data_IF_693002952888
#
_entry.id   IF_693002952888
#
_cell.length_a   1.000
_cell.length_b   1.000
_cell.length_c   1.000
_cell.angle_alpha   90.00
_cell.angle_beta   90.00
_cell.angle_gamma   90.00
#
_symmetry.space_group_name_H-M   'P 1'
#
loop_
_entity.id
_entity.type
_entity.pdbx_description
1 polymer ?
#
# COMPACT_ATOMS: atom_id res chain seq x y z
N UNK A 1 6.11 -18.65 -1.68
CA UNK A 1 5.99 -17.87 -0.18
C UNK A 1 4.45 -17.28 0.09
N UNK A 2 3.39 -17.05 0.55
CA UNK A 2 2.35 -16.45 1.03
C UNK A 2 2.57 -14.69 0.91
N UNK A 3 1.91 -14.01 -0.32
CA UNK A 3 1.66 -12.55 -0.36
C UNK A 3 1.93 -11.83 1.06
N UNK A 4 2.41 -10.92 1.48
CA UNK A 4 2.27 -9.84 2.26
C UNK A 4 1.64 -8.73 2.36
N UNK A 5 0.20 -8.31 2.73
CA UNK A 5 -0.18 -7.30 2.90
C UNK A 5 0.03 -5.93 3.70
N UNK A 6 0.29 -4.76 3.81
CA UNK A 6 0.56 -3.89 4.90
C UNK A 6 -1.16 -3.34 4.90
N UNK A 7 -1.61 -3.51 5.99
CA UNK A 7 -2.68 -2.50 6.23
C UNK A 7 -2.03 -1.37 6.98
N UNK A 8 -2.37 0.04 6.69
CA UNK A 8 -1.75 0.65 7.92
C UNK A 8 -3.08 1.35 8.88
N UNK A 9 -2.78 1.48 9.64
CA UNK A 9 -3.55 1.86 10.85
C UNK A 9 -3.81 0.93 12.71
N UNK A 10 -3.58 -0.20 12.48
CA UNK A 10 -4.10 -1.08 13.57
C UNK A 10 -2.82 -2.25 13.73
N UNK A 11 -2.56 -2.98 15.02
CA UNK A 11 -1.50 -4.04 15.01
C UNK A 11 -1.79 -5.17 15.57
N UNK A 12 -1.90 -6.18 13.98
CA UNK A 12 -2.17 -7.79 14.29
C UNK A 12 -1.61 -8.28 12.91
N UNK A 13 -1.21 -9.64 12.74
CA UNK A 13 -1.19 -10.44 12.04
C UNK A 13 -2.60 -11.30 11.66
N UNK A 14 -2.95 -11.09 10.31
CA UNK A 14 -3.87 -11.60 10.26
C UNK A 14 -3.61 -12.96 9.03
N UNK A 15 -4.28 -14.57 8.78
CA UNK A 15 -3.98 -14.93 7.69
C UNK A 15 -5.61 -15.44 7.07
N UNK A 16 -5.66 -14.59 5.75
CA UNK A 16 -6.60 -14.95 4.90
C UNK A 16 -6.65 -15.75 3.63
N UNK A 17 -7.13 -17.21 3.61
CA UNK A 17 -7.22 -18.28 2.33
C UNK A 17 -7.94 -17.43 1.59
N UNK A 18 -7.85 -17.23 0.21
CA UNK A 18 -8.21 -16.91 -1.06
C UNK A 18 -9.46 -18.12 -1.84
N UNK A 19 -10.15 -17.76 -2.04
CA UNK A 19 -11.60 -18.44 -2.50
C UNK A 19 -11.26 -18.44 -4.10
N UNK A 20 -11.04 -19.59 -4.37
CA UNK A 20 -10.49 -19.35 -6.04
C UNK A 20 -11.50 -20.70 -6.47
N UNK A 21 -12.60 -20.14 -7.29
CA UNK A 21 -13.33 -20.81 -8.14
C UNK A 21 -12.59 -22.01 -9.25
N UNK A 22 -10.97 -21.62 -9.70
CA UNK A 22 -10.75 -22.23 -10.83
C UNK A 22 -10.18 -23.29 -9.64
N UNK A 23 -9.55 -23.25 -8.47
CA UNK A 23 -9.32 -23.97 -7.75
C UNK A 23 -10.40 -25.45 -7.34
N UNK A 24 -11.37 -24.96 -7.15
CA UNK A 24 -12.25 -25.82 -6.38
C UNK A 24 -13.01 -26.69 -7.96
N UNK A 25 -13.17 -25.61 -8.97
CA UNK A 25 -13.38 -26.58 -10.03
C UNK A 25 -12.19 -28.10 -10.90
N UNK A 26 -10.97 -27.76 -10.18
CA UNK A 26 -9.98 -28.50 -10.79
C UNK A 26 -10.02 -29.93 -9.21
N UNK A 27 -11.02 -29.58 -8.14
CA UNK A 27 -10.54 -30.14 -7.04
C UNK A 27 -11.95 -31.03 -7.78
N UNK A 28 -12.79 -30.75 -7.62
CA UNK A 28 -13.79 -31.79 -8.61
C UNK A 28 -13.87 -32.53 -9.39
N UNK A 29 -13.16 -31.66 -10.47
CA UNK A 29 -13.02 -32.47 -11.76
C UNK A 29 -11.48 -33.64 -11.59
N UNK A 30 -10.98 -33.78 -10.39
CA UNK A 30 -9.63 -34.22 -10.21
C UNK A 30 -10.07 -35.21 -9.07
N UNK A 31 -11.10 -35.33 -8.89
CA UNK A 31 -11.64 -36.37 -7.81
C UNK A 31 -10.36 -35.83 -5.84
N UNK A 32 -9.87 -34.79 -5.85
CA UNK A 32 -8.84 -34.55 -5.27
C UNK A 32 -9.38 -34.24 -3.51
N UNK A 33 -8.93 -35.50 -2.90
CA UNK A 33 -8.76 -35.68 -1.25
C UNK A 33 -8.89 -34.37 -0.93
N UNK A 34 -8.12 -33.37 -0.96
CA UNK A 34 -7.52 -32.14 -0.12
C UNK A 34 -7.41 -31.45 -1.38
N UNK A 35 -8.23 -30.02 -0.93
CA UNK A 35 -7.91 -28.52 -1.96
C UNK A 35 -7.16 -27.63 -1.03
N UNK A 36 -5.63 -27.19 -1.30
CA UNK A 36 -5.05 -26.53 -0.43
C UNK A 36 -5.13 -24.81 -1.21
N UNK A 37 -5.97 -24.31 -0.39
CA UNK A 37 -6.13 -22.43 -1.06
C UNK A 37 -5.08 -21.67 -0.93
N UNK A 38 -4.46 -20.32 -1.83
CA UNK A 38 -3.14 -19.82 -1.52
C UNK A 38 -3.98 -18.91 -0.30
N UNK A 39 -2.60 -18.76 0.23
CA UNK A 39 -2.77 -17.44 1.57
C UNK A 39 -2.13 -16.39 1.54
N UNK A 40 -2.91 -15.47 1.99
CA UNK A 40 -2.33 -14.18 1.94
C UNK A 40 -2.45 -13.79 3.38
N UNK A 41 -1.07 -13.21 3.54
CA UNK A 41 -0.67 -12.94 4.89
C UNK A 41 -0.64 -11.33 5.04
N UNK A 42 -1.60 -11.34 6.11
CA UNK A 42 -2.12 -9.18 6.75
C UNK A 42 -1.41 -8.65 7.68
N UNK A 43 -0.30 -8.14 7.34
CA UNK A 43 0.01 -7.13 8.30
C UNK A 43 -0.01 -5.88 9.35
N UNK A 44 -0.98 -5.77 9.79
CA UNK A 44 -1.12 -4.41 10.18
C UNK A 44 -0.03 -3.56 10.86
N UNK A 45 0.16 -2.17 9.87
CA UNK A 45 1.09 -1.61 10.35
C UNK A 45 0.77 -0.62 11.42
N UNK A 46 1.09 -0.07 12.25
CA UNK A 46 0.60 0.95 13.28
C UNK A 46 0.93 2.58 12.62
N UNK A 47 -0.17 3.46 13.32
CA UNK A 47 -0.57 4.26 12.44
C UNK A 47 0.75 5.29 12.63
N UNK A 48 1.09 5.92 11.06
CA UNK A 48 2.10 7.05 11.68
C UNK A 48 2.08 8.30 12.46
N UNK A 49 2.90 9.16 12.86
CA UNK A 49 2.83 10.27 13.42
C UNK A 49 3.88 10.34 12.92
N UNK A 50 3.43 12.03 12.03
CA UNK A 50 4.18 13.05 11.12
C UNK A 50 5.74 13.24 11.59
N UNK A 51 6.89 12.97 11.29
CA UNK A 51 8.11 13.19 11.49
C UNK A 51 8.97 11.83 11.06
N UNK A 52 8.64 10.74 10.66
CA UNK A 52 8.83 9.47 10.95
C UNK A 52 10.83 9.36 9.73
N UNK A 53 10.42 9.98 9.21
CA UNK A 53 11.35 10.09 8.27
C UNK A 53 12.64 10.99 8.87
N UNK A 54 12.62 11.55 9.85
CA UNK A 54 13.53 12.23 10.41
C UNK A 54 13.99 11.43 11.88
N UNK A 55 13.34 10.40 12.12
CA UNK A 55 14.41 9.62 13.25
C UNK A 55 13.90 9.75 14.20
N UNK A 56 12.93 9.97 14.53
CA UNK A 56 12.52 10.31 15.88
C UNK A 56 11.21 9.88 16.08
N UNK A 57 11.65 8.41 16.94
CA UNK A 57 10.27 7.32 17.72
C UNK A 57 9.80 6.44 16.70
N UNK A 58 8.60 6.47 17.26
CA UNK A 58 7.62 5.13 16.46
C UNK A 58 7.82 5.07 15.20
N UNK A 59 7.91 6.02 14.40
CA UNK A 59 8.12 6.17 12.79
C UNK A 59 9.00 5.91 12.40
N UNK A 60 10.07 4.90 12.96
CA UNK A 60 10.85 4.26 12.17
C UNK A 60 10.75 2.47 12.30
N UNK A 61 9.92 2.31 13.56
CA UNK A 61 9.06 1.22 13.33
C UNK A 61 8.21 0.88 12.44
N UNK A 62 7.29 2.15 11.88
CA UNK A 62 6.60 1.82 10.73
C UNK A 62 7.06 1.81 9.66
N UNK A 63 8.22 2.30 9.40
CA UNK A 63 9.00 2.07 8.04
C UNK A 63 9.70 1.17 7.97
N UNK A 64 10.13 0.56 9.32
CA UNK A 64 10.67 -1.02 8.89
C UNK A 64 9.55 -2.31 8.67
N UNK A 65 8.21 -2.07 9.46
CA UNK A 65 6.74 -2.94 8.83
C UNK A 65 6.69 -2.56 7.75
N UNK A 66 6.60 -1.61 7.10
CA UNK A 66 6.56 -1.74 5.70
C UNK A 66 7.66 -2.03 4.52
N UNK A 67 9.01 -2.38 5.25
CA UNK A 67 10.19 -3.18 4.40
C UNK A 67 9.73 -4.64 4.15
N UNK A 68 9.19 -4.83 5.29
CA UNK A 68 8.47 -6.47 5.61
C UNK A 68 7.31 -6.63 4.55
N UNK A 69 6.76 -6.14 4.06
CA UNK A 69 5.60 -5.73 3.49
C UNK A 69 6.08 -5.88 1.70
N UNK A 70 4.55 -6.91 1.04
CA UNK A 70 4.96 -6.85 -0.87
C UNK A 70 4.35 -5.79 -1.31
N UNK A 71 3.05 -5.52 -0.31
CA UNK A 71 2.12 -4.19 -1.03
C UNK A 71 1.42 -3.33 0.01
N UNK A 72 1.36 -2.17 0.18
CA UNK A 72 1.15 -1.57 0.69
C UNK A 72 -0.91 -1.31 0.44
N UNK A 73 -1.56 -1.33 1.56
CA UNK A 73 -3.26 -1.08 1.17
C UNK A 73 -3.19 0.30 2.76
N UNK A 74 -3.82 1.67 2.11
CA UNK A 74 -3.43 2.60 2.95
C UNK A 74 -5.32 2.86 2.97
N UNK A 75 -5.95 2.43 4.30
CA UNK A 75 -7.15 2.26 4.58
C UNK A 75 -7.53 4.13 5.01
N UNK A 76 -8.27 4.90 4.25
CA UNK A 76 -8.40 6.07 4.19
C UNK A 76 -9.82 6.37 4.64
N UNK A 77 -10.42 7.12 5.68
CA UNK A 77 -11.51 7.65 6.50
C UNK A 77 -11.98 8.98 5.15
N UNK A 78 -13.61 8.21 5.18
CA UNK A 78 -14.18 9.40 3.72
C UNK A 78 -16.00 9.85 4.78
N UNK A 79 -15.95 9.39 5.88
CA UNK A 79 -16.80 9.49 6.86
C UNK A 79 -16.69 10.42 7.75
N UNK A 80 -17.54 11.29 8.32
CA UNK A 80 -17.15 12.23 9.77
C UNK A 80 -18.22 11.41 10.64
N UNK A 81 -17.60 10.91 12.07
CA UNK A 81 -18.98 10.61 12.95
C UNK A 81 -17.27 11.31 14.37
N UNK A 82 -18.66 11.95 15.27
CA UNK A 82 -18.16 12.51 16.46
C UNK A 82 -16.92 11.59 17.44
N UNK A 83 -17.81 10.48 17.43
CA UNK A 83 -17.20 9.47 18.49
C UNK A 83 -16.02 9.02 18.11
N UNK A 84 -15.56 9.15 16.67
CA UNK A 84 -13.95 8.36 16.21
C UNK A 84 -13.19 9.82 16.48
N UNK A 85 -11.94 10.31 17.04
CA UNK A 85 -11.05 11.14 17.38
C UNK A 85 -10.25 10.54 15.96
N UNK A 86 -10.00 11.93 15.43
CA UNK A 86 -9.11 12.00 14.30
C UNK A 86 -7.67 11.92 14.43
N UNK A 87 -6.48 11.52 14.31
CA UNK A 87 -4.99 12.05 14.74
C UNK A 87 -4.93 13.58 14.42
N UNK A 88 -5.61 14.35 12.87
CA UNK A 88 -4.90 15.62 13.14
C UNK A 88 -6.53 16.25 13.12
N UNK A 89 -7.39 15.55 14.03
CA UNK A 89 -8.42 16.60 14.81
C UNK A 89 -9.47 16.68 13.46
N UNK A 90 -9.55 16.84 12.61
CA UNK A 90 -10.24 16.78 11.21
C UNK A 90 -10.03 16.01 10.61
N UNK A 91 -10.70 15.18 9.58
CA UNK A 91 -10.62 14.25 8.50
C UNK A 91 -10.31 14.82 6.91
N UNK A 92 -9.50 14.19 6.94
CA UNK A 92 -8.69 15.06 5.33
C UNK A 92 -8.08 13.93 4.22
N UNK A 93 -8.77 13.14 4.07
CA UNK A 93 -8.20 11.73 3.23
C UNK A 93 -7.47 11.91 1.91
N UNK A 94 -7.21 12.95 1.29
CA UNK A 94 -6.26 13.37 0.70
C UNK A 94 -5.00 14.10 1.18
N UNK A 95 -5.14 14.51 2.20
CA UNK A 95 -4.08 15.42 3.15
C UNK A 95 -3.93 13.71 3.82
N UNK A 96 -4.12 13.21 4.18
CA UNK A 96 -3.41 11.73 4.78
C UNK A 96 -3.41 11.04 4.20
N UNK A 97 -3.56 10.51 3.12
CA UNK A 97 -2.66 9.89 1.87
C UNK A 97 -1.07 10.60 1.82
N UNK A 98 -1.53 12.17 1.62
CA UNK A 98 -0.03 12.72 0.95
C UNK A 98 1.10 12.74 2.27
N UNK A 99 -0.07 12.69 3.59
CA UNK A 99 1.19 12.40 4.76
C UNK A 99 1.88 11.51 4.56
N UNK A 100 1.26 10.14 4.43
CA UNK A 100 1.82 8.93 3.97
C UNK A 100 3.02 9.20 3.20
N UNK A 101 2.67 9.58 2.21
CA UNK A 101 3.14 9.10 0.89
C UNK A 101 4.42 10.29 1.10
N UNK A 102 4.76 10.95 1.27
CA UNK A 102 5.46 11.94 1.41
C UNK A 102 6.52 11.73 2.19
N UNK A 103 6.07 10.73 3.43
CA UNK A 103 6.90 10.17 4.79
C UNK A 103 7.46 9.00 4.15
N UNK A 104 7.60 8.09 3.22
CA UNK A 104 7.60 6.81 2.29
C UNK A 104 9.01 7.75 1.33
N UNK A 105 8.23 8.54 0.73
CA UNK A 105 9.76 9.11 -0.18
C UNK A 105 10.93 9.44 0.41
N UNK A 106 11.48 10.53 1.49
CA UNK A 106 11.45 11.13 2.56
C UNK A 106 12.58 9.89 2.72
N UNK A 107 11.98 8.76 3.59
CA UNK A 107 12.85 7.96 3.61
C UNK A 107 13.53 7.02 2.44
N UNK A 108 13.02 7.16 1.41
CA UNK A 108 13.66 6.69 -0.01
C UNK A 108 14.86 7.57 -0.49
N UNK A 109 14.73 8.76 -0.18
CA UNK A 109 15.25 9.92 -0.65
C UNK A 109 16.46 9.86 0.38
N UNK A 110 15.77 9.75 1.80
CA UNK A 110 17.77 9.67 2.67
C UNK A 110 18.65 8.19 2.17
N UNK A 111 17.88 7.05 1.91
CA UNK A 111 18.38 5.80 1.33
C UNK A 111 19.04 5.76 0.20
N UNK A 112 18.59 6.75 -0.43
CA UNK A 112 19.17 6.81 -2.19
C UNK A 112 20.16 8.02 -1.96
N UNK A 113 20.32 9.19 -0.98
CA UNK A 113 21.45 9.80 -0.75
C UNK A 113 22.91 9.03 0.02
N UNK A 114 22.59 8.63 1.23
CA UNK A 114 23.61 7.65 1.61
C UNK A 114 24.23 6.58 0.77
N UNK A 115 23.67 5.87 -0.35
CA UNK A 115 23.87 5.39 -1.45
C UNK A 115 25.01 5.64 -2.45
N UNK A 116 24.24 6.87 -2.93
CA UNK A 116 25.00 7.58 -4.26
C UNK A 116 26.46 8.06 -3.36
N UNK A 117 26.41 8.80 -2.06
CA UNK A 117 27.82 8.85 -1.41
C UNK A 117 28.71 7.63 -1.47
N UNK A 118 28.41 6.39 -1.03
CA UNK A 118 29.42 5.13 -1.14
C UNK A 118 29.02 4.91 -2.57
N UNK A 119 28.70 5.35 -3.39
CA UNK A 119 28.71 4.73 -4.73
C UNK A 119 30.37 5.09 -5.59
N UNK A 120 31.16 3.99 -6.06
CA UNK A 120 32.59 4.68 -6.65
C UNK A 120 32.10 3.99 -8.10
N UNK A 121 32.71 5.13 -8.98
CA UNK A 121 32.86 5.09 -10.50
C UNK A 121 33.42 3.76 -10.66
N UNK A 122 33.66 2.90 -11.23
CA UNK A 122 35.10 1.94 -11.24
C UNK A 122 34.69 1.27 -12.76
N UNK A 123 33.56 1.25 -13.58
CA UNK A 123 33.10 0.39 -14.24
C UNK A 123 32.07 1.05 -15.13
N UNK A 124 31.39 0.96 -16.16
CA UNK A 124 30.20 1.35 -17.34
C UNK A 124 29.25 0.69 -16.47
N UNK A 125 29.06 -0.45 -15.79
CA UNK A 125 27.70 -0.45 -14.84
C UNK A 125 27.27 0.19 -13.44
N UNK A 126 28.17 0.70 -12.82
CA UNK A 126 28.53 1.60 -11.98
C UNK A 126 28.16 3.02 -12.27
N UNK A 127 28.24 3.23 -13.78
CA UNK A 127 28.21 4.62 -14.27
C UNK A 127 26.44 4.61 -14.46
N UNK A 128 25.83 2.99 -15.00
CA UNK A 128 24.32 3.48 -15.36
C UNK A 128 23.37 3.03 -14.14
N UNK A 129 24.03 2.63 -12.98
CA UNK A 129 23.89 2.25 -11.73
C UNK A 129 23.04 3.66 -10.94
N UNK A 130 24.51 4.41 -11.41
CA UNK A 130 24.43 6.03 -10.57
C UNK A 130 23.44 7.00 -11.37
N UNK A 131 23.54 6.96 -12.62
CA UNK A 131 22.62 8.07 -13.43
C UNK A 131 21.31 7.61 -13.28
N UNK A 132 20.84 6.04 -13.16
CA UNK A 132 19.24 5.85 -12.54
C UNK A 132 19.29 6.29 -11.51
N UNK A 133 20.28 6.07 -10.30
CA UNK A 133 19.59 6.68 -9.11
C UNK A 133 19.47 8.34 -9.23
N UNK A 134 20.52 9.42 -9.65
CA UNK A 134 20.10 9.97 -9.89
C UNK A 134 18.76 10.27 -10.51
N UNK A 135 17.92 9.77 -11.46
CA UNK A 135 17.24 10.06 -12.45
C UNK A 135 15.83 9.69 -11.10
N UNK A 136 16.08 8.72 -10.72
CA UNK A 136 14.83 8.43 -9.59
C UNK A 136 14.44 9.60 -8.13
N UNK A 137 16.03 10.07 -7.69
CA UNK A 137 16.41 10.99 -6.53
C UNK A 137 15.04 12.00 -7.91
N UNK A 138 15.79 12.85 -8.69
CA UNK A 138 15.41 13.87 -9.46
C UNK A 138 13.39 14.07 -9.32
N UNK A 139 12.98 12.41 -9.59
CA UNK A 139 11.78 12.11 -9.45
C UNK A 139 10.80 12.48 -8.34
N UNK A 140 11.32 11.46 -7.02
CA UNK A 140 10.97 12.01 -5.56
C UNK A 140 11.18 12.98 -5.22
N UNK A 141 11.95 13.79 -5.62
CA UNK A 141 12.19 15.45 -4.75
C UNK A 141 11.06 16.03 -5.59
N UNK A 142 10.37 15.80 -6.36
CA UNK A 142 8.90 16.36 -6.81
C UNK A 142 8.22 15.18 -6.66
N UNK A 143 8.06 14.75 -5.66
CA UNK A 143 6.77 13.82 -5.18
C UNK A 143 6.40 12.62 -5.74
N UNK A 144 7.03 12.20 -6.64
CA UNK A 144 6.49 10.73 -7.62
C UNK A 144 7.17 9.98 -7.50
N UNK A 145 6.18 8.89 -7.12
CA UNK A 145 7.08 6.94 -6.07
C UNK A 145 7.26 6.70 -7.82
N UNK A 146 8.43 6.22 -7.04
CA UNK A 146 9.42 4.78 -7.89
C UNK A 146 8.33 4.58 -8.38
N UNK A 147 7.37 3.78 -7.84
CA UNK A 147 6.11 2.70 -8.70
C UNK A 147 6.02 3.56 -9.89
N UNK A 148 5.14 4.97 -10.30
CA UNK A 148 5.27 5.51 -11.09
C UNK A 148 6.28 6.42 -12.05
N UNK A 149 7.65 5.98 -12.05
CA UNK A 149 8.33 6.29 -12.77
C UNK A 149 8.25 5.11 -14.02
N UNK A 150 8.48 5.56 -15.53
CA UNK A 150 8.64 4.50 -16.51
C UNK A 150 10.02 4.13 -16.63
N UNK A 151 10.46 2.89 -15.76
CA UNK A 151 11.46 1.99 -15.69
C UNK A 151 11.59 1.40 -17.05
N UNK A 152 12.91 0.05 -17.81
CA UNK A 152 12.97 -0.41 -18.14
C UNK A 152 12.91 -1.94 -17.60
N UNK A 153 12.97 -2.62 -17.89
CA UNK A 153 12.85 -4.49 -17.32
C UNK A 153 14.29 -4.32 -16.46
N UNK A 154 15.08 -4.32 -17.35
CA UNK A 154 16.75 -3.85 -16.70
C UNK A 154 16.66 -3.23 -15.03
N UNK A 155 16.23 -2.10 -15.97
CA UNK A 155 16.15 -0.93 -14.39
C UNK A 155 15.31 -1.26 -13.28
N UNK A 156 14.23 -2.23 -13.45
CA UNK A 156 13.49 -2.21 -12.27
C UNK A 156 14.26 -3.74 -11.75
N UNK A 157 14.83 -4.39 -12.35
CA UNK A 157 15.94 -5.61 -11.99
C UNK A 157 16.74 -4.92 -11.02
N UNK A 158 17.51 -3.80 -11.30
CA UNK A 158 18.52 -3.09 -10.32
C UNK A 158 17.83 -2.40 -8.93
N UNK A 159 16.12 -1.81 -9.42
CA UNK A 159 15.79 -1.28 -7.84
C UNK A 159 15.64 -1.84 -7.14
N UNK A 160 14.71 -3.32 -7.80
CA UNK A 160 14.34 -4.17 -6.69
C UNK A 160 15.60 -4.39 -5.52
N UNK A 161 16.45 -4.58 -5.89
CA UNK A 161 17.47 -4.64 -5.23
C UNK A 161 17.94 -3.43 -3.80
N UNK A 162 17.26 -2.05 -3.89
CA UNK A 162 17.16 -1.32 -2.96
C UNK A 162 16.52 -1.76 -1.85
N UNK A 163 15.08 -1.83 -2.07
CA UNK A 163 13.84 -2.17 -1.84
C UNK A 163 13.17 -1.30 -1.26
N UNK A 164 13.27 0.03 -2.13
CA UNK A 164 12.47 1.37 -2.00
C UNK A 164 10.91 1.15 -1.77
N UNK A 165 10.57 2.01 -0.72
CA UNK A 165 9.08 1.62 0.18
C UNK A 165 8.48 1.76 -0.90
N UNK A 166 8.37 2.88 -1.84
CA UNK A 166 7.74 3.81 -3.21
C UNK A 166 7.70 3.15 -3.99
N UNK A 167 8.38 1.68 -4.69
CA UNK A 167 8.43 1.07 -5.66
C UNK A 167 7.49 0.08 -5.31
N UNK A 168 7.35 -0.31 -4.05
CA UNK A 168 6.04 -1.42 -3.51
C UNK A 168 4.22 -1.09 -4.43
N UNK A 169 4.05 -1.79 -4.88
CA UNK A 169 2.35 -1.64 -4.90
C UNK A 169 1.58 -0.98 -4.01
N UNK A 170 0.66 0.08 -4.23
CA UNK A 170 0.10 0.93 -3.03
C UNK A 170 -1.15 0.90 -3.99
N UNK A 171 -2.31 0.93 -2.83
CA UNK A 171 -3.37 0.86 -3.13
C UNK A 171 -4.12 1.59 -2.48
N UNK A 172 -5.46 2.21 -2.14
CA UNK A 172 -6.32 3.04 -1.24
C UNK A 172 -7.59 2.41 -1.04
N UNK A 173 -7.74 2.01 0.53
CA UNK A 173 -9.18 1.52 0.59
C UNK A 173 -9.75 2.47 1.13
N UNK A 174 -11.15 3.00 0.72
CA UNK A 174 -11.60 4.22 1.04
C UNK A 174 -12.81 3.92 2.12
N UNK A 175 -12.82 4.06 3.25
CA UNK A 175 -14.18 3.56 4.49
C UNK A 175 -14.51 5.04 3.79
N UNK A 176 -15.60 4.58 3.93
CA UNK A 176 -17.29 5.66 3.40
C UNK A 176 -18.32 5.37 4.27
N UNK A 177 -19.54 6.13 4.20
CA UNK A 177 -20.91 5.89 4.89
C UNK A 177 -21.70 5.04 3.91
N UNK A 178 -21.52 5.10 2.81
CA UNK A 178 -22.62 4.95 1.67
C UNK A 178 -22.41 5.75 0.95
N UNK A 179 -22.86 7.32 1.78
CA UNK A 179 -22.94 8.21 0.16
C UNK A 179 -21.46 8.50 -0.38
N UNK A 180 -21.87 8.53 -1.71
CA UNK A 180 -20.85 8.82 -2.65
C UNK A 180 -20.44 10.22 -3.21
N UNK A 181 -20.86 11.35 -2.23
CA UNK A 181 -20.54 12.42 -2.05
C UNK A 181 -19.50 12.67 -1.45
N UNK A 182 -19.24 11.81 -0.40
CA UNK A 182 -18.01 11.69 0.50
C UNK A 182 -16.34 11.61 -0.51
N UNK A 183 -17.00 10.36 -1.05
CA UNK A 183 -15.75 10.33 -1.56
C UNK A 183 -15.57 10.87 -2.98
N UNK A 184 -16.09 12.02 -3.98
CA UNK A 184 -16.33 12.28 -4.80
C UNK A 184 -15.20 12.84 -5.06
N UNK A 185 -14.25 14.00 -4.10
CA UNK A 185 -13.20 14.67 -4.44
C UNK A 185 -12.18 13.42 -4.25
N UNK A 186 -12.21 12.89 -3.59
CA UNK A 186 -10.67 11.96 -3.36
C UNK A 186 -10.52 11.04 -4.54
N UNK A 187 -12.01 10.43 -5.26
CA UNK A 187 -11.83 9.85 -6.57
C UNK A 187 -11.49 10.28 -7.82
N UNK A 188 -11.82 11.75 -7.74
CA UNK A 188 -11.46 12.80 -9.00
C UNK A 188 -9.86 12.27 -8.71
N UNK A 189 -9.23 13.25 -7.76
CA UNK A 189 -7.86 12.94 -7.12
C UNK A 189 -7.05 11.71 -7.13
N UNK A 190 -7.78 10.77 -6.87
CA UNK A 190 -7.26 9.05 -7.42
C UNK A 190 -6.97 8.81 -9.16
N UNK A 191 -7.82 9.34 -9.69
CA UNK A 191 -8.03 8.95 -11.39
C UNK A 191 -6.92 9.76 -11.47
N UNK A 192 -6.61 11.16 -11.12
CA UNK A 192 -5.61 12.30 -12.05
C UNK A 192 -4.14 11.62 -11.21
N UNK A 193 -4.24 11.33 -10.33
CA UNK A 193 -2.70 10.19 -9.74
C UNK A 193 -2.72 9.08 -10.38
N UNK A 194 -3.85 8.35 -11.02
CA UNK A 194 -3.64 6.96 -11.44
C UNK A 194 -3.37 5.77 -10.36
N UNK A 195 -3.63 6.28 -9.10
CA UNK A 195 -4.15 5.59 -7.92
C UNK A 195 -5.21 4.40 -7.79
N UNK A 196 -5.15 3.00 -7.45
CA UNK A 196 -5.42 1.81 -7.48
C UNK A 196 -6.30 2.67 -6.18
N UNK A 197 -8.16 2.64 -6.55
CA UNK A 197 -9.32 3.14 -5.65
C UNK A 197 -10.06 2.18 -5.16
N UNK A 198 -10.05 1.74 -3.95
CA UNK A 198 -11.56 0.57 -3.71
C UNK A 198 -12.30 1.23 -2.47
N UNK A 199 -13.49 2.12 -2.81
CA UNK A 199 -14.34 2.30 -2.15
C UNK A 199 -15.34 1.11 -1.29
N UNK A 200 -15.83 1.36 0.32
CA UNK A 200 -15.69 0.20 0.99
C UNK A 200 -16.39 0.67 1.90
N UNK A 201 -18.14 0.47 2.18
CA UNK A 201 -18.63 0.74 3.40
C UNK A 201 -18.95 -0.19 4.46
N UNK A 202 -17.60 -0.39 5.32
CA UNK A 202 -17.26 -1.36 5.97
C UNK A 202 -18.25 -1.70 6.94
N UNK A 203 -18.91 -0.45 7.43
CA UNK A 203 -20.34 -0.97 8.95
C UNK A 203 -21.37 -1.48 7.75
N UNK A 204 -21.53 -0.93 6.52
CA UNK A 204 -22.73 -2.18 5.85
C UNK A 204 -21.92 -3.53 5.27
N UNK A 205 -21.02 -3.27 5.04
CA UNK A 205 -20.57 -5.14 4.80
C UNK A 205 -20.77 -5.79 6.26
N UNK A 206 -20.36 -5.26 7.22
CA UNK A 206 -20.48 -5.88 8.94
C UNK A 206 -21.69 -5.89 9.22
N UNK A 207 -22.66 -5.43 8.81
CA UNK A 207 -24.28 -5.62 8.86
C UNK A 207 -24.60 -7.05 8.24
N UNK A 208 -23.76 -6.80 6.83
CA UNK A 208 -24.23 -7.61 6.17
C UNK A 208 -23.87 -9.22 6.51
N UNK A 209 -22.44 -9.53 7.19
CA UNK A 209 -21.85 -10.54 7.41
C UNK A 209 -22.65 -11.98 8.40
N UNK A 210 -23.61 -11.46 8.75
CA UNK A 210 -24.44 -12.44 9.36
C UNK A 210 -25.79 -12.99 8.42
N UNK A 211 -25.89 -12.05 7.27
CA UNK A 211 -26.96 -12.56 6.20
C UNK A 211 -26.54 -13.80 5.51
N UNK A 212 -27.52 -14.45 5.22
CA UNK A 212 -27.49 -15.85 4.78
C UNK A 212 -26.41 -16.14 3.18
N UNK A 213 -26.01 -16.62 2.74
CA UNK A 213 -25.36 -16.77 1.31
C UNK A 213 -26.22 -15.98 0.32
N UNK A 214 -27.24 -16.72 0.75
CA UNK A 214 -28.84 -16.34 -0.40
C UNK A 214 -29.03 -14.80 -0.49
N UNK A 215 -28.67 -14.21 0.46
CA UNK A 215 -29.37 -12.64 0.37
C UNK A 215 -28.21 -11.84 0.06
N UNK A 216 -27.27 -11.95 0.44
CA UNK A 216 -25.48 -11.31 -0.32
C UNK A 216 -25.95 -11.27 -1.87
N UNK A 217 -26.74 -12.21 -2.27
CA UNK A 217 -26.74 -12.00 -4.32
C UNK A 217 -27.94 -10.69 -4.57
N UNK A 218 -28.76 -10.37 -3.93
CA UNK A 218 -29.71 -8.93 -4.11
C UNK A 218 -29.21 -7.52 -3.68
N UNK A 219 -28.00 -7.66 -3.24
CA UNK A 219 -27.99 -6.19 -2.48
C UNK A 219 -26.35 -5.50 -3.73
N UNK A 220 -25.90 -6.54 -4.46
CA UNK A 220 -24.16 -6.14 -5.15
C UNK A 220 -23.48 -6.72 -5.50
#
# INVERSE_FOLDING_TARGET
>A
MPYKIGLVGLPNVGIMMLTDSRLEKLSKYYQSQKTTPSVVEIIDIAGLVKGAAQGAGLGNEFLSHIREVDLICHVLRCFTEKEIIHVEKTVDPIRDYETIQLELILADLQQLKKRLEKLKIKDENSQKEKALLHLIQENLEKEIPVSQINLKEEEIKVIKTYNFLTSKPFFLLVNFSGDQTEIKNLKKYAKEKKLSFLPLAIKLEKETENLSAGEKKELG
#
